data_IF_058388600906
#
_entry.id   IF_058388600906
#
_cell.length_a   1.000
_cell.length_b   1.000
_cell.length_c   1.000
_cell.angle_alpha   90.00
_cell.angle_beta   90.00
_cell.angle_gamma   90.00
#
_symmetry.space_group_name_H-M   'P 1'
#
loop_
_entity.id
_entity.type
_entity.pdbx_description
1 polymer ?
#
# COMPACT_ATOMS: atom_id res chain seq x y z
N UNK A 1 -5.59 -7.45 -10.41
CA UNK A 1 -6.35 -8.58 -9.59
C UNK A 1 -5.88 -9.75 -10.46
N UNK A 2 -5.96 -11.08 -10.31
CA UNK A 2 -5.37 -12.22 -10.59
C UNK A 2 -6.64 -12.91 -11.11
N UNK A 3 -6.93 -12.91 -12.16
CA UNK A 3 -8.39 -13.14 -12.43
C UNK A 3 -9.05 -14.77 -12.51
N UNK A 4 -7.86 -15.70 -11.94
CA UNK A 4 -8.04 -17.28 -12.14
C UNK A 4 -7.26 -17.76 -11.35
N UNK A 5 -7.93 -17.05 -9.87
CA UNK A 5 -7.51 -18.03 -8.57
C UNK A 5 -8.95 -18.21 -7.65
N UNK A 6 -8.34 -19.21 -6.87
CA UNK A 6 -9.39 -19.66 -5.80
C UNK A 6 -10.01 -18.36 -4.70
N UNK A 7 -8.45 -17.76 -4.54
CA UNK A 7 -8.71 -16.23 -3.80
C UNK A 7 -9.00 -15.12 -4.31
N UNK A 8 -9.66 -14.98 -5.40
CA UNK A 8 -10.36 -14.25 -6.37
C UNK A 8 -11.48 -13.14 -5.47
N UNK A 9 -10.96 -11.72 -5.10
CA UNK A 9 -11.24 -10.70 -4.25
C UNK A 9 -10.56 -10.76 -2.95
N UNK A 10 -9.75 -11.60 -2.92
CA UNK A 10 -8.71 -11.51 -1.88
C UNK A 10 -7.56 -10.71 -1.76
N UNK A 11 -7.22 -9.69 -1.08
CA UNK A 11 -6.07 -9.06 -0.86
C UNK A 11 -5.14 -9.99 -0.03
N UNK A 12 -4.50 -10.35 -0.04
CA UNK A 12 -3.66 -11.02 0.31
C UNK A 12 -2.11 -10.70 0.00
N UNK A 13 -1.00 -11.08 1.07
CA UNK A 13 0.27 -10.91 0.98
C UNK A 13 0.89 -11.71 2.33
N UNK A 14 2.24 -11.29 1.82
CA UNK A 14 3.46 -11.69 2.90
C UNK A 14 4.70 -10.76 3.08
N UNK A 15 4.74 -10.30 4.03
CA UNK A 15 5.92 -9.50 4.35
C UNK A 15 6.87 -10.13 5.27
N UNK A 16 8.24 -10.54 4.34
CA UNK A 16 9.04 -11.68 5.30
C UNK A 16 10.35 -10.75 5.90
N UNK A 17 10.63 -10.57 7.33
CA UNK A 17 11.16 -9.60 7.72
C UNK A 17 12.79 -10.75 8.45
N UNK A 18 13.68 -9.70 8.78
CA UNK A 18 14.53 -10.82 9.19
C UNK A 18 14.49 -11.75 11.20
N UNK A 19 13.25 -10.87 11.83
CA UNK A 19 13.04 -11.15 12.90
C UNK A 19 11.60 -11.77 12.60
N UNK A 20 10.63 -11.24 11.74
CA UNK A 20 8.99 -11.89 11.54
C UNK A 20 8.92 -12.31 10.64
N UNK A 21 7.59 -12.54 10.13
CA UNK A 21 6.83 -12.92 8.70
C UNK A 21 5.42 -12.36 8.95
N UNK A 22 5.15 -11.68 8.32
CA UNK A 22 3.73 -10.85 8.22
C UNK A 22 2.89 -11.70 7.08
N UNK A 23 1.62 -12.45 7.52
CA UNK A 23 0.91 -13.07 5.94
C UNK A 23 -0.89 -12.39 6.44
N UNK A 24 -1.48 -11.90 5.41
CA UNK A 24 -3.09 -11.34 5.65
C UNK A 24 -3.21 -12.26 4.39
N UNK A 25 -4.63 -12.42 4.47
CA UNK A 25 -6.16 -12.21 3.42
C UNK A 25 -7.29 -11.67 3.22
N UNK A 26 -7.40 -10.76 3.66
CA UNK A 26 -8.91 -9.86 3.82
C UNK A 26 -9.35 -10.18 5.00
N UNK A 27 -9.23 -11.65 6.02
CA UNK A 27 -10.08 -11.98 7.31
C UNK A 27 -9.32 -11.67 8.51
N UNK A 28 -8.00 -11.96 8.55
CA UNK A 28 -6.66 -11.52 9.46
C UNK A 28 -5.72 -11.63 9.24
N UNK A 29 -4.80 -11.15 9.74
CA UNK A 29 -3.15 -10.72 9.39
C UNK A 29 -2.94 -11.17 11.09
N UNK A 30 -1.39 -12.47 10.17
CA UNK A 30 -0.88 -13.21 11.16
C UNK A 30 0.51 -12.75 11.10
N UNK A 31 1.14 -12.50 12.25
CA UNK A 31 2.45 -11.94 12.97
C UNK A 31 3.06 -13.59 13.15
N UNK A 32 4.22 -14.08 12.49
CA UNK A 32 5.57 -15.04 13.15
C UNK A 32 6.48 -14.69 13.53
N UNK A 33 6.87 -14.71 14.72
CA UNK A 33 8.07 -14.43 15.47
C UNK A 33 9.10 -15.49 15.18
N UNK A 34 10.52 -15.38 14.46
CA UNK A 34 11.19 -16.32 14.57
C UNK A 34 11.79 -17.20 15.52
N UNK A 35 11.95 -16.66 17.11
CA UNK A 35 12.27 -16.93 18.01
C UNK A 35 11.73 -17.93 18.89
N UNK A 36 11.54 -19.05 17.88
CA UNK A 36 10.70 -20.25 18.15
C UNK A 36 11.15 -20.81 19.38
N UNK A 37 12.65 -20.74 20.23
CA UNK A 37 12.92 -21.53 21.34
C UNK A 37 12.28 -20.58 22.52
N UNK A 38 11.62 -19.59 22.78
CA UNK A 38 11.63 -18.66 23.80
C UNK A 38 10.18 -18.38 24.03
N UNK A 39 8.56 -18.83 22.87
CA UNK A 39 7.80 -18.54 23.29
C UNK A 39 6.54 -19.45 22.68
N UNK A 40 5.61 -19.83 23.39
CA UNK A 40 4.70 -21.21 22.52
C UNK A 40 3.81 -20.05 21.64
N UNK A 41 3.58 -18.91 22.04
CA UNK A 41 2.40 -17.99 21.04
C UNK A 41 3.50 -17.61 20.36
N UNK A 42 4.28 -18.07 18.95
CA UNK A 42 4.74 -17.78 17.88
C UNK A 42 3.99 -16.80 17.25
N UNK A 43 2.81 -17.23 17.00
CA UNK A 43 2.03 -16.33 16.04
C UNK A 43 0.94 -16.09 16.72
N UNK A 44 0.77 -14.19 16.04
CA UNK A 44 -0.34 -13.69 16.92
C UNK A 44 -1.46 -13.78 15.89
N UNK A 45 -2.20 -13.52 15.93
CA UNK A 45 -3.69 -13.53 14.90
C UNK A 45 -4.51 -12.23 15.47
N UNK A 46 -4.37 -11.06 14.30
CA UNK A 46 -5.05 -10.25 14.43
C UNK A 46 -6.45 -10.29 13.13
N UNK A 47 -7.52 -10.12 13.99
CA UNK A 47 -8.92 -9.36 13.07
C UNK A 47 -9.55 -8.66 12.59
N UNK A 48 -9.30 -7.87 12.20
CA UNK A 48 -10.00 -6.14 12.27
C UNK A 48 -10.99 -6.44 11.86
N UNK A 49 -12.00 -5.45 12.22
CA UNK A 49 -13.74 -5.38 12.42
C UNK A 49 -13.87 -5.21 10.69
N UNK A 50 -14.48 -6.27 10.19
CA UNK A 50 -15.38 -5.68 8.65
C UNK A 50 -15.65 -4.82 8.53
N UNK A 51 -15.13 -3.54 8.21
CA UNK A 51 -15.93 -2.35 7.38
C UNK A 51 -17.18 -2.76 6.45
N UNK A 52 -18.05 -2.64 6.72
CA UNK A 52 -18.95 -2.84 5.64
C UNK A 52 -19.29 -1.85 4.01
N UNK A 53 -19.41 -2.34 3.09
CA UNK A 53 -19.43 -1.03 1.67
C UNK A 53 -18.55 -1.71 0.68
N UNK A 54 -18.28 -0.78 -0.02
CA UNK A 54 -17.22 -0.96 -1.35
C UNK A 54 -15.56 -1.32 -0.62
N UNK A 55 -15.17 -2.12 -1.52
CA UNK A 55 -13.49 -3.15 -1.34
C UNK A 55 -13.70 -3.14 0.00
N UNK A 56 -14.49 -3.50 1.29
CA UNK A 56 -14.62 -3.97 2.65
C UNK A 56 -13.82 -3.03 3.41
N UNK A 57 -14.61 -1.99 3.02
CA UNK A 57 -14.43 -0.57 3.60
C UNK A 57 -13.24 -0.19 3.18
N UNK A 58 -12.73 -0.19 2.20
CA UNK A 58 -11.68 0.88 1.93
C UNK A 58 -11.76 1.94 1.42
N UNK A 59 -12.81 2.09 0.15
CA UNK A 59 -13.68 3.05 -0.32
C UNK A 59 -13.62 4.13 0.93
N UNK A 60 -14.95 3.56 2.05
CA UNK A 60 -15.21 4.20 3.61
C UNK A 60 -14.53 5.04 4.06
N UNK A 61 -12.87 4.67 4.73
CA UNK A 61 -12.03 4.62 4.84
C UNK A 61 -11.10 5.68 4.50
N UNK A 62 -11.08 5.56 2.78
CA UNK A 62 -10.54 6.47 2.22
C UNK A 62 -11.39 8.14 1.68
N UNK A 63 -12.26 7.99 2.21
CA UNK A 63 -13.52 9.03 1.99
C UNK A 63 -13.23 9.53 3.37
N UNK A 64 -13.50 8.67 4.42
CA UNK A 64 -12.91 9.75 6.10
C UNK A 64 -12.00 10.41 5.98
N UNK A 65 -10.79 9.79 5.41
CA UNK A 65 -9.48 10.38 6.08
C UNK A 65 -9.03 11.35 4.59
N UNK A 66 -10.23 11.22 3.71
CA UNK A 66 -10.21 12.79 2.83
C UNK A 66 -10.33 14.05 3.62
N UNK A 67 -12.06 13.55 3.99
CA UNK A 67 -12.86 14.57 4.19
C UNK A 67 -11.72 14.47 5.79
N UNK A 68 -11.08 14.26 6.88
CA UNK A 68 -10.44 14.81 7.97
C UNK A 68 -9.01 15.93 7.35
N UNK A 69 -8.41 15.43 5.96
CA UNK A 69 -7.58 16.56 5.61
C UNK A 69 -8.11 17.33 4.94
N UNK A 70 -9.46 17.36 4.64
CA UNK A 70 -10.11 18.80 4.36
C UNK A 70 -10.25 19.86 5.46
N UNK A 71 -10.78 19.28 6.53
CA UNK A 71 -11.14 19.90 8.00
C UNK A 71 -10.03 20.43 8.31
N UNK A 72 -8.85 19.59 8.75
CA UNK A 72 -7.61 20.40 9.27
C UNK A 72 -7.02 21.42 8.67
N UNK A 73 -7.18 21.22 7.12
CA UNK A 73 -6.62 22.43 6.19
C UNK A 73 -7.96 23.84 6.49
N UNK A 74 -8.88 23.81 6.39
CA UNK A 74 -10.09 24.48 6.56
C UNK A 74 -10.01 25.01 7.87
N UNK A 75 -9.55 24.59 8.85
CA UNK A 75 -9.70 24.99 10.02
C UNK A 75 -7.85 25.68 10.76
N UNK A 76 -7.16 25.40 9.76
CA UNK A 76 -5.97 26.12 9.80
C UNK A 76 -4.85 25.48 10.70
N UNK A 77 -5.42 23.97 10.92
CA UNK A 77 -4.34 23.29 11.67
C UNK A 77 -3.15 22.65 10.85
N UNK A 78 -3.52 22.45 9.93
CA UNK A 78 -2.28 22.10 8.89
C UNK A 78 -2.15 22.70 7.62
N UNK A 79 -1.39 22.11 6.52
CA UNK A 79 -0.97 22.96 5.16
C UNK A 79 -1.82 21.62 4.55
N UNK A 80 -2.20 21.58 3.36
CA UNK A 80 -2.37 20.82 2.32
C UNK A 80 -1.31 19.54 2.18
N UNK A 81 -0.10 19.68 2.21
CA UNK A 81 0.83 18.53 2.38
C UNK A 81 0.94 17.95 3.59
N UNK A 82 1.15 18.53 4.84
CA UNK A 82 1.16 17.64 6.05
C UNK A 82 -0.44 16.88 6.28
N UNK A 83 -1.45 17.46 5.53
CA UNK A 83 -2.80 16.77 6.24
C UNK A 83 -3.32 15.61 5.19
N UNK A 84 -2.33 15.83 3.86
CA UNK A 84 -2.79 15.11 2.59
C UNK A 84 -1.75 13.92 3.26
N UNK A 85 -0.19 13.81 3.97
CA UNK A 85 0.52 12.95 4.28
C UNK A 85 0.09 12.30 5.56
N UNK A 86 -0.62 13.17 6.22
CA UNK A 86 -1.39 12.21 8.14
C UNK A 86 -2.62 11.80 7.67
N UNK A 87 -3.37 12.10 6.98
CA UNK A 87 -4.86 11.34 6.81
C UNK A 87 -5.05 10.58 5.78
N UNK A 88 -4.61 10.58 4.40
CA UNK A 88 -4.81 10.09 3.56
C UNK A 88 -3.74 9.11 2.82
N UNK A 89 -2.41 9.36 3.73
CA UNK A 89 -1.19 8.68 3.63
C UNK A 89 -0.51 8.15 2.96
N UNK A 90 -0.52 9.08 1.84
CA UNK A 90 0.34 9.03 0.70
C UNK A 90 0.49 10.34 0.01
N UNK A 91 1.40 10.96 -0.40
CA UNK A 91 2.00 12.51 -1.18
C UNK A 91 1.16 12.43 -2.51
N UNK A 92 1.46 13.54 -3.05
CA UNK A 92 0.71 13.56 -4.81
C UNK A 92 1.59 12.80 -5.57
N UNK A 93 3.30 13.06 -5.41
CA UNK A 93 4.31 12.42 -5.76
C UNK A 93 4.54 10.58 -5.54
N UNK A 94 4.08 10.48 -4.67
CA UNK A 94 3.84 8.97 -4.50
C UNK A 94 2.79 8.27 -4.79
N UNK A 95 1.64 8.78 -5.32
CA UNK A 95 0.48 8.03 -6.00
C UNK A 95 0.80 8.28 -7.35
N UNK A 96 1.23 9.39 -7.64
CA UNK A 96 1.83 9.52 -9.59
C UNK A 96 2.92 8.67 -9.35
N UNK A 97 3.85 7.79 -8.65
CA UNK A 97 4.83 6.82 -8.60
C UNK A 97 3.98 5.62 -9.10
N UNK A 98 3.13 5.53 -7.88
CA UNK A 98 2.50 4.24 -7.60
C UNK A 98 1.80 4.18 -9.42
N UNK A 99 1.41 4.93 -9.97
CA UNK A 99 0.48 4.37 -11.60
C UNK A 99 1.91 4.78 -12.54
N UNK A 100 3.03 5.76 -12.73
CA UNK A 100 4.52 5.36 -12.99
C UNK A 100 5.29 3.50 -13.36
N UNK A 101 4.92 3.15 -12.06
CA UNK A 101 5.64 1.90 -11.85
C UNK A 101 4.62 0.61 -13.19
N UNK A 102 3.60 1.20 -13.48
CA UNK A 102 2.62 0.25 -14.32
C UNK A 102 3.37 0.31 -15.93
N UNK A 103 4.03 1.51 -15.78
CA UNK A 103 4.75 1.77 -17.48
C UNK A 103 5.69 1.22 -17.69
N UNK A 104 6.73 1.35 -16.01
CA UNK A 104 7.73 0.62 -16.12
C UNK A 104 7.80 -0.82 -15.87
N UNK A 105 7.13 -1.21 -15.26
CA UNK A 105 6.89 -2.76 -15.45
C UNK A 105 6.21 -3.44 -17.16
N UNK A 106 5.40 -2.24 -17.86
CA UNK A 106 5.12 -2.64 -19.21
C UNK A 106 6.39 -2.35 -20.19
N UNK A 107 7.57 -1.60 -19.88
CA UNK A 107 8.44 -1.40 -20.40
C UNK A 107 9.35 -2.85 -20.35
N UNK A 108 9.57 -3.11 -19.07
CA UNK A 108 10.32 -4.82 -18.31
C UNK A 108 9.64 -5.85 -19.27
N UNK A 109 8.33 -5.95 -19.75
CA UNK A 109 7.83 -6.93 -20.12
C UNK A 109 7.48 -6.91 -21.34
N UNK A 110 8.07 -5.98 -22.38
CA UNK A 110 8.18 -5.89 -23.83
C UNK A 110 8.82 -5.78 -24.10
N UNK A 111 10.33 -5.37 -23.37
CA UNK A 111 11.55 -5.56 -23.72
C UNK A 111 12.10 -6.82 -23.06
N UNK A 112 11.52 -7.29 -22.59
CA UNK A 112 11.93 -8.51 -21.93
C UNK A 112 13.48 -7.94 -20.66
N UNK A 113 13.62 -7.41 -20.21
CA UNK A 113 14.89 -6.70 -19.59
C UNK A 113 14.59 -6.65 -18.25
N UNK A 114 14.96 -6.32 -16.94
CA UNK A 114 15.73 -5.85 -15.83
C UNK A 114 15.30 -4.32 -16.42
N UNK A 115 14.40 -3.53 -15.53
CA UNK A 115 14.20 -2.17 -15.22
C UNK A 115 14.81 -1.32 -14.17
N UNK A 116 15.77 -0.70 -13.57
CA UNK A 116 16.30 -0.14 -12.47
C UNK A 116 14.75 0.94 -12.54
N UNK A 117 14.29 0.77 -11.35
CA UNK A 117 13.40 1.78 -11.07
C UNK A 117 13.75 3.31 -10.85
N UNK A 118 14.99 3.37 -9.88
CA UNK A 118 15.60 4.73 -9.68
C UNK A 118 16.17 5.25 -11.40
N UNK A 119 17.09 4.42 -12.08
CA UNK A 119 17.08 5.42 -13.27
C UNK A 119 15.80 5.23 -13.96
N UNK A 120 14.85 4.59 -14.46
CA UNK A 120 13.59 5.12 -14.74
C UNK A 120 12.73 6.23 -14.55
N UNK A 121 12.92 5.94 -13.44
CA UNK A 121 11.91 7.20 -12.72
C UNK A 121 12.63 8.55 -12.52
N UNK A 122 13.94 8.80 -12.83
CA UNK A 122 14.95 9.76 -13.32
C UNK A 122 14.93 9.90 -14.49
N UNK A 123 14.94 9.74 -15.11
CA UNK A 123 14.58 9.71 -17.03
C UNK A 123 13.17 10.12 -17.28
N UNK A 124 12.33 9.73 -16.49
CA UNK A 124 10.48 10.27 -16.56
C UNK A 124 10.62 11.43 -16.10
N UNK A 125 11.20 12.02 -14.80
CA UNK A 125 11.16 13.15 -14.38
C UNK A 125 11.82 14.51 -15.26
N UNK A 126 13.09 14.15 -15.65
CA UNK A 126 13.55 14.82 -16.73
C UNK A 126 13.19 15.38 -17.79
N UNK A 127 12.27 14.25 -18.27
CA UNK A 127 11.30 14.31 -19.78
C UNK A 127 10.05 15.35 -19.27
N UNK A 128 9.57 15.60 -17.81
CA UNK A 128 8.90 16.51 -17.34
C UNK A 128 8.38 17.53 -17.45
N UNK A 129 10.17 17.61 -16.92
CA UNK A 129 10.51 18.71 -17.26
C UNK A 129 10.68 19.85 -18.01
N UNK A 130 11.19 18.99 -19.68
CA UNK A 130 11.56 19.88 -20.76
C UNK A 130 9.98 19.98 -20.96
#
# INVERSE_FOLDING_TARGET
MAAFTEAQFKRRGKISGTRVEIQYDSSEIRVYTFDKFRDPDAVKVFTPPKAGGGHGGGDGGLMENFSRAVEAVMNGELSVEQAQAKHVGCTLKEAFMSHAMVFAAEEARVERKIVDWQDWWAKLEERLLV
#
